data_IF_490903445036
#
_entry.id   IF_490903445036
#
_cell.length_a   1.000
_cell.length_b   1.000
_cell.length_c   1.000
_cell.angle_alpha   90.00
_cell.angle_beta   90.00
_cell.angle_gamma   90.00
#
_symmetry.space_group_name_H-M   'P 1'
#
loop_
_entity.id
_entity.type
_entity.pdbx_description
1 polymer ?
#
# COMPACT_ATOMS: atom_id res chain seq x y z
N UNK A 1 -9.21 -32.06 18.81
CA UNK A 1 -9.76 -30.91 18.17
C UNK A 1 -9.20 -29.70 18.07
N UNK A 2 -7.91 -29.88 19.83
CA UNK A 2 -7.19 -28.92 19.81
C UNK A 2 -6.02 -28.58 19.57
N UNK A 3 -5.27 -29.81 18.32
CA UNK A 3 -4.34 -29.60 17.52
C UNK A 3 -4.23 -28.54 16.43
N UNK A 4 -5.60 -28.92 15.62
CA UNK A 4 -6.00 -28.18 14.75
C UNK A 4 -6.10 -26.31 14.70
N UNK A 5 -6.51 -26.15 16.15
CA UNK A 5 -6.70 -25.00 16.71
C UNK A 5 -5.41 -24.33 16.63
N UNK A 6 -4.44 -24.79 17.18
CA UNK A 6 -3.11 -24.25 17.90
C UNK A 6 -2.54 -24.00 16.52
N UNK A 7 -2.70 -24.80 15.53
CA UNK A 7 -1.91 -24.74 13.90
C UNK A 7 -2.37 -23.42 13.17
N UNK A 8 -3.82 -23.53 13.01
CA UNK A 8 -4.57 -22.32 12.79
C UNK A 8 -3.70 -20.82 13.12
N UNK A 9 -3.75 -21.07 14.65
CA UNK A 9 -3.54 -19.40 15.02
C UNK A 9 -2.32 -19.46 15.20
N UNK A 10 -1.00 -20.30 14.98
CA UNK A 10 -0.18 -20.18 14.57
C UNK A 10 0.33 -19.18 13.30
N UNK A 11 -0.67 -20.20 12.15
CA UNK A 11 -0.54 -19.49 11.04
C UNK A 11 -1.11 -17.93 10.82
N UNK A 12 -2.25 -17.67 11.80
CA UNK A 12 -2.82 -16.77 11.22
C UNK A 12 -2.26 -15.43 12.15
N UNK A 13 -1.12 -15.83 13.49
CA UNK A 13 -0.42 -14.62 13.78
C UNK A 13 0.59 -14.59 12.95
N UNK A 14 1.22 -15.62 11.94
CA UNK A 14 2.29 -15.55 11.17
C UNK A 14 1.93 -14.68 10.10
N UNK A 15 0.65 -14.70 9.82
CA UNK A 15 0.31 -14.22 8.37
C UNK A 15 -0.66 -12.90 9.04
N UNK A 16 -0.84 -12.27 10.08
CA UNK A 16 -1.18 -11.22 10.41
C UNK A 16 0.22 -10.26 10.70
N UNK A 17 1.21 -10.44 11.44
CA UNK A 17 2.57 -10.17 11.03
C UNK A 17 2.73 -9.30 9.40
N UNK A 18 2.58 -10.00 8.82
CA UNK A 18 2.83 -9.77 6.99
C UNK A 18 2.23 -9.63 6.82
N UNK A 19 1.13 -9.06 7.17
CA UNK A 19 -0.02 -8.06 6.18
C UNK A 19 0.01 -6.58 6.91
N UNK A 20 0.47 -6.84 8.89
CA UNK A 20 0.27 -5.26 9.19
C UNK A 20 1.22 -4.77 8.93
N UNK A 21 2.69 -5.31 8.04
CA UNK A 21 3.80 -4.66 7.89
C UNK A 21 3.52 -4.32 6.12
N UNK A 22 2.87 -4.99 5.24
CA UNK A 22 2.01 -4.75 4.12
C UNK A 22 0.87 -3.58 4.21
N UNK A 23 0.21 -3.27 4.94
CA UNK A 23 -0.71 -1.94 5.15
C UNK A 23 0.47 -1.21 5.50
N UNK A 24 0.73 -1.10 6.75
CA UNK A 24 1.90 0.07 6.62
C UNK A 24 2.69 0.34 6.06
N UNK A 25 3.45 -0.69 4.37
CA UNK A 25 4.14 0.28 3.43
C UNK A 25 3.00 0.25 2.38
N UNK A 26 2.12 0.47 2.44
CA UNK A 26 0.67 0.83 1.32
C UNK A 26 0.66 1.92 1.77
N UNK A 27 0.17 2.37 2.90
CA UNK A 27 -0.15 3.41 3.44
C UNK A 27 0.84 5.07 3.13
N UNK A 28 2.68 4.20 3.84
CA UNK A 28 3.82 5.00 3.61
C UNK A 28 3.97 5.42 2.00
N UNK A 29 3.88 3.93 0.96
CA UNK A 29 4.12 4.63 -0.25
C UNK A 29 2.62 5.50 -1.04
N UNK A 30 1.34 5.23 -0.73
CA UNK A 30 0.40 5.79 -0.69
C UNK A 30 0.71 7.69 -0.37
N UNK A 31 1.41 7.92 0.63
CA UNK A 31 2.00 8.69 1.15
C UNK A 31 2.94 9.43 0.48
N UNK A 32 4.10 8.99 -0.09
CA UNK A 32 5.15 9.17 -0.60
C UNK A 32 4.98 9.32 -2.02
N UNK A 33 3.72 8.59 -2.93
CA UNK A 33 3.17 9.16 -3.91
C UNK A 33 2.18 10.01 -4.08
N UNK A 34 1.68 10.46 -2.97
CA UNK A 34 1.10 12.50 -3.57
C UNK A 34 2.40 13.45 -2.65
N UNK A 35 3.46 13.18 -2.15
CA UNK A 35 5.13 13.89 -1.94
C UNK A 35 5.27 14.17 -3.15
N UNK A 36 5.46 12.91 -3.89
CA UNK A 36 6.28 13.04 -5.27
C UNK A 36 5.77 13.71 -5.99
N UNK A 37 4.19 13.53 -6.84
CA UNK A 37 3.28 14.51 -7.11
C UNK A 37 3.33 15.83 -6.82
N UNK A 38 3.35 16.85 -5.62
CA UNK A 38 3.42 17.53 -5.29
C UNK A 38 5.44 18.54 -5.47
N UNK A 39 6.08 17.54 -5.31
CA UNK A 39 7.65 18.00 -4.95
C UNK A 39 7.85 18.37 -6.64
N UNK A 40 7.58 17.54 -7.51
CA UNK A 40 7.47 17.70 -9.20
C UNK A 40 7.18 18.35 -9.25
N UNK A 41 6.14 18.99 -8.91
CA UNK A 41 5.31 20.56 -9.45
C UNK A 41 6.00 21.77 -9.01
N UNK A 42 6.58 21.50 -7.65
CA UNK A 42 7.29 22.61 -7.08
C UNK A 42 8.54 23.31 -8.01
N UNK A 43 9.18 22.46 -8.95
CA UNK A 43 10.24 22.60 -9.64
C UNK A 43 11.64 21.62 -9.52
N UNK A 44 11.56 20.55 -8.31
CA UNK A 44 12.54 19.70 -8.74
C UNK A 44 12.53 19.12 -10.05
N UNK A 45 12.84 19.39 -11.07
CA UNK A 45 13.07 19.15 -12.11
C UNK A 45 13.73 17.57 -12.17
N UNK A 46 14.53 16.90 -11.27
CA UNK A 46 15.35 16.20 -10.82
C UNK A 46 14.58 14.82 -11.11
N UNK A 47 13.26 15.04 -10.59
CA UNK A 47 12.52 13.59 -9.65
C UNK A 47 11.66 13.55 -11.48
N UNK A 48 11.78 12.70 -12.31
CA UNK A 48 11.29 12.38 -13.38
C UNK A 48 10.56 10.74 -13.57
N UNK A 49 9.26 11.35 -13.41
CA UNK A 49 8.42 10.16 -13.74
C UNK A 49 8.38 10.02 -15.73
N UNK A 50 8.24 8.72 -15.88
CA UNK A 50 8.50 8.15 -17.03
C UNK A 50 7.21 7.31 -17.13
N UNK A 51 6.58 7.33 -17.77
CA UNK A 51 5.66 6.59 -18.13
C UNK A 51 5.90 4.99 -18.86
N UNK A 52 6.96 5.72 -19.65
CA UNK A 52 7.49 4.02 -20.38
C UNK A 52 9.05 4.63 -20.80
N UNK A 53 10.42 3.82 -20.78
CA UNK A 53 11.31 4.33 -21.36
C UNK A 53 11.37 5.34 -22.55
N UNK A 54 11.78 6.49 -22.26
CA UNK A 54 12.14 7.17 -23.02
C UNK A 54 10.39 8.38 -23.50
N UNK A 55 9.72 8.12 -22.68
CA UNK A 55 8.41 9.23 -22.86
C UNK A 55 8.26 9.57 -21.29
N UNK A 56 9.02 11.09 -21.31
CA UNK A 56 8.95 11.52 -20.09
C UNK A 56 7.59 12.59 -19.97
N UNK A 57 6.38 12.31 -18.58
CA UNK A 57 5.19 12.70 -18.60
C UNK A 57 5.51 14.11 -18.36
N UNK A 58 4.53 14.99 -19.15
CA UNK A 58 4.55 16.63 -19.03
C UNK A 58 3.94 16.68 -17.29
N UNK A 59 4.42 17.72 -16.88
CA UNK A 59 4.54 18.38 -15.52
C UNK A 59 3.25 17.98 -15.10
N UNK A 60 2.38 18.71 -16.02
CA UNK A 60 0.33 18.83 -15.67
C UNK A 60 -0.21 17.23 -15.45
N UNK A 61 0.44 16.32 -16.22
CA UNK A 61 -0.27 14.70 -15.74
C UNK A 61 0.71 14.09 -14.55
N UNK A 62 1.61 15.01 -13.84
CA UNK A 62 2.15 14.21 -12.57
C UNK A 62 1.47 14.14 -11.52
N UNK A 63 0.70 15.22 -10.95
CA UNK A 63 -0.49 15.42 -9.75
C UNK A 63 -1.48 14.00 -10.43
N UNK A 64 -2.44 14.17 -11.29
CA UNK A 64 -3.51 13.43 -11.83
C UNK A 64 -2.86 12.13 -11.43
N UNK A 65 -1.54 11.24 -11.90
CA UNK A 65 -1.30 9.88 -11.87
C UNK A 65 -0.76 9.57 -10.57
N UNK A 66 -0.14 10.78 -9.91
CA UNK A 66 0.30 10.95 -8.12
C UNK A 66 -0.96 10.22 -7.57
N UNK A 67 -2.17 11.26 -7.61
CA UNK A 67 -3.47 10.98 -6.98
C UNK A 67 -4.07 9.39 -7.44
N UNK A 68 -4.08 9.44 -8.79
CA UNK A 68 -4.39 7.69 -9.17
C UNK A 68 -4.11 6.62 -8.44
N UNK A 69 -2.67 7.09 -8.61
CA UNK A 69 -1.80 5.67 -7.49
C UNK A 69 -1.83 5.68 -6.12
N UNK A 70 -1.65 7.28 -5.60
CA UNK A 70 -2.35 6.83 -4.29
C UNK A 70 -3.87 6.69 -3.61
N UNK A 71 -4.88 6.70 -4.91
CA UNK A 71 -6.24 6.03 -4.74
C UNK A 71 -6.04 4.48 -4.77
N UNK A 72 -5.28 4.00 -5.70
CA UNK A 72 -5.21 2.59 -5.98
C UNK A 72 -4.39 1.93 -4.89
N UNK A 73 -3.10 2.36 -4.05
CA UNK A 73 -2.59 2.17 -3.02
C UNK A 73 -3.63 2.37 -1.63
N UNK A 74 -4.13 3.19 -1.32
CA UNK A 74 -5.54 3.55 -0.63
C UNK A 74 -6.77 2.51 -0.43
N UNK A 75 -6.78 2.01 -2.19
CA UNK A 75 -7.99 0.75 -2.20
C UNK A 75 -7.60 -0.56 -1.98
N UNK A 76 -6.17 -1.21 -2.06
CA UNK A 76 -5.53 -1.89 -1.86
C UNK A 76 -5.49 -2.05 -0.42
N UNK A 77 -5.17 -1.36 0.46
CA UNK A 77 -4.48 -1.07 1.92
C UNK A 77 -6.51 -1.43 2.42
N UNK A 78 -7.57 -1.18 2.32
CA UNK A 78 -8.64 -1.44 2.61
C UNK A 78 -8.63 -3.01 2.12
N UNK A 79 -9.05 -3.40 1.84
CA UNK A 79 -8.35 -5.21 1.32
C UNK A 79 -8.25 -5.61 2.32
N UNK A 80 -5.88 -5.52 2.26
CA UNK A 80 -5.69 -6.25 3.74
C UNK A 80 -6.07 -5.62 5.02
N UNK A 81 -6.81 -4.19 4.97
CA UNK A 81 -7.29 -3.79 6.58
C UNK A 81 -8.45 -5.13 6.82
N UNK A 82 -9.18 -5.38 5.99
CA UNK A 82 -10.31 -6.38 6.23
C UNK A 82 -9.73 -7.67 6.52
N UNK A 83 -8.67 -7.72 5.89
CA UNK A 83 -7.89 -9.70 6.03
C UNK A 83 -7.01 -9.71 7.58
N UNK A 84 -6.89 -8.36 7.76
CA UNK A 84 -6.18 -8.54 9.14
C UNK A 84 -7.77 -8.84 9.91
N UNK A 85 -8.59 -8.05 9.89
CA UNK A 85 -9.94 -7.90 10.78
C UNK A 85 -10.14 -9.59 10.64
N UNK A 86 -9.92 -10.41 9.93
CA UNK A 86 -10.55 -11.32 9.72
C UNK A 86 -9.62 -12.78 10.59
N UNK A 87 -8.28 -12.42 10.19
CA UNK A 87 -7.25 -12.99 11.07
C UNK A 87 -7.46 -12.84 12.29
N UNK A 88 -7.70 -11.60 12.63
CA UNK A 88 -7.99 -10.99 14.55
C UNK A 88 -8.89 -11.98 14.88
N UNK A 89 -10.39 -12.07 14.36
CA UNK A 89 -11.71 -12.83 14.46
C UNK A 89 -11.70 -13.98 14.68
N UNK A 90 -10.35 -14.49 13.61
CA UNK A 90 -10.56 -16.07 14.10
C UNK A 90 -9.30 -16.66 15.27
N UNK A 91 -8.40 -15.45 15.69
CA UNK A 91 -7.58 -15.66 17.00
C UNK A 91 -8.11 -15.26 17.82
N UNK A 92 -9.29 -14.32 18.36
CA UNK A 92 -10.45 -14.44 19.36
C UNK A 92 -11.02 -15.25 19.77
N UNK A 93 -10.23 -16.41 19.48
CA UNK A 93 -11.58 -18.05 19.79
C UNK A 93 -10.92 -18.21 20.68
#
# INVERSE_FOLDING_TARGET
MTFIKIIQSFFCSLALLVLVILYAGLILSALLSILAGILRTVGLEQIKMSLWSGLDLPVVFSIPLALVVALLLFFCSMYVKRSIQFCLSKLKF
#
